data_IF_144374555156
#
_entry.id   IF_144374555156
#
_cell.length_a   1.000
_cell.length_b   1.000
_cell.length_c   1.000
_cell.angle_alpha   90.00
_cell.angle_beta   90.00
_cell.angle_gamma   90.00
#
_symmetry.space_group_name_H-M   'P 1'
#
loop_
_entity.id
_entity.type
_entity.pdbx_description
1 polymer ?
#
# COMPACT_ATOMS: atom_id res chain seq x y z
N UNK A 1 -26.64 -12.51 -3.58
CA UNK A 1 -25.46 -13.49 -3.90
C UNK A 1 -24.64 -11.91 -3.11
N UNK A 2 -23.33 -12.27 -2.12
CA UNK A 2 -23.13 -10.77 -1.88
C UNK A 2 -21.54 -11.27 -1.56
N UNK A 3 -20.55 -10.53 -1.23
CA UNK A 3 -18.70 -10.42 -0.98
C UNK A 3 -18.68 -9.45 -0.47
N UNK A 4 -17.27 -9.57 0.00
CA UNK A 4 -16.62 -8.56 0.95
C UNK A 4 -15.14 -8.49 0.27
N UNK A 5 -14.61 -6.92 0.07
CA UNK A 5 -13.52 -7.16 -0.27
C UNK A 5 -12.56 -5.27 0.04
N UNK A 6 -11.82 -5.49 0.16
CA UNK A 6 -11.03 -4.10 0.85
C UNK A 6 -9.38 -4.80 0.59
N UNK A 7 -8.58 -3.83 1.64
CA UNK A 7 -7.48 -3.56 1.65
C UNK A 7 -6.47 -2.70 2.49
N UNK A 8 -5.41 -2.97 3.02
CA UNK A 8 -4.55 -2.29 3.74
C UNK A 8 -3.31 -2.46 3.65
N UNK A 9 -2.53 -1.57 2.51
CA UNK A 9 -1.22 -1.83 2.55
C UNK A 9 -0.45 -0.35 2.41
N UNK A 10 0.76 0.04 2.48
CA UNK A 10 1.84 1.40 2.94
C UNK A 10 2.52 1.14 1.69
N UNK A 11 2.88 2.19 1.35
CA UNK A 11 3.70 2.97 0.61
C UNK A 11 4.65 4.04 0.97
N UNK A 12 5.90 3.43 1.40
CA UNK A 12 6.86 4.77 2.33
C UNK A 12 7.71 4.86 1.32
N UNK A 13 8.33 6.00 1.57
CA UNK A 13 9.55 6.57 0.37
C UNK A 13 10.76 6.80 1.18
N UNK A 14 10.73 6.65 2.38
CA UNK A 14 12.09 6.66 3.64
C UNK A 14 11.63 5.05 4.24
N UNK A 15 12.60 4.61 3.98
CA UNK A 15 12.16 3.22 5.12
C UNK A 15 12.78 3.48 6.73
N UNK A 16 11.60 2.53 7.18
CA UNK A 16 11.99 2.38 8.94
C UNK A 16 11.08 1.12 9.27
N UNK A 17 12.92 -0.19 9.20
CA UNK A 17 11.58 -1.19 9.17
C UNK A 17 10.99 -2.13 9.93
N UNK A 18 11.20 -0.99 11.35
CA UNK A 18 9.89 -1.58 12.39
C UNK A 18 8.97 -1.08 12.30
N UNK A 19 8.10 0.16 11.52
CA UNK A 19 7.36 0.56 10.93
C UNK A 19 6.60 -0.88 10.13
N UNK A 20 7.22 -0.98 9.38
CA UNK A 20 6.88 -1.96 8.21
C UNK A 20 6.39 -3.50 9.00
N UNK A 21 7.25 -3.77 9.47
CA UNK A 21 7.33 -5.18 10.90
C UNK A 21 5.96 -5.18 11.82
N UNK A 22 5.77 -3.50 12.13
CA UNK A 22 4.52 -3.42 13.04
C UNK A 22 3.29 -3.39 12.61
N UNK A 23 3.54 -2.67 11.00
CA UNK A 23 2.62 -2.40 10.04
C UNK A 23 1.62 -3.94 9.58
N UNK A 24 2.85 -5.03 9.39
CA UNK A 24 2.30 -6.44 9.29
C UNK A 24 1.64 -7.20 10.35
N UNK A 25 2.45 -7.01 11.29
CA UNK A 25 1.67 -7.70 12.81
C UNK A 25 0.66 -7.23 13.21
N UNK A 26 0.37 -6.09 12.58
CA UNK A 26 -1.23 -5.41 12.92
C UNK A 26 -2.57 -6.45 11.78
N UNK A 27 -1.91 -5.96 10.70
CA UNK A 27 -2.59 -6.94 9.59
C UNK A 27 -2.70 -8.19 10.05
N UNK A 28 -2.06 -8.55 10.37
CA UNK A 28 -2.13 -10.09 10.57
C UNK A 28 -2.51 -10.48 12.17
N UNK A 29 -2.87 -9.30 13.64
CA UNK A 29 -3.36 -9.54 14.41
C UNK A 29 -4.97 -9.69 14.06
N UNK A 30 -5.23 -8.42 13.33
CA UNK A 30 -6.46 -8.05 12.98
C UNK A 30 -7.80 -9.47 12.40
N UNK A 31 -6.72 -10.01 11.23
CA UNK A 31 -7.27 -11.48 10.90
C UNK A 31 -7.31 -12.94 11.62
N UNK A 32 -6.31 -12.96 12.43
CA UNK A 32 -5.85 -14.58 13.01
C UNK A 32 -7.02 -14.60 13.96
N UNK A 33 -7.85 -13.46 14.36
CA UNK A 33 -9.31 -13.57 15.39
C UNK A 33 -10.53 -14.48 14.59
N UNK A 34 -10.44 -14.30 13.26
CA UNK A 34 -11.79 -14.20 12.28
C UNK A 34 -11.11 -15.81 11.47
N UNK A 35 -9.56 -15.93 10.68
CA UNK A 35 -9.05 -17.05 10.06
C UNK A 35 -7.55 -17.02 9.56
N UNK A 36 -6.72 -17.69 10.50
CA UNK A 36 -5.57 -17.65 10.51
C UNK A 36 -5.25 -17.55 8.80
N UNK A 37 -5.40 -18.40 8.12
CA UNK A 37 -4.94 -18.66 6.79
C UNK A 37 -5.06 -17.12 5.68
N UNK A 38 -5.87 -15.92 6.90
CA UNK A 38 -6.24 -14.89 5.42
C UNK A 38 -4.93 -14.07 5.54
N UNK A 39 -4.44 -14.24 6.63
CA UNK A 39 -3.14 -12.98 6.35
C UNK A 39 -2.45 -13.63 5.22
N UNK A 40 -1.67 -14.77 5.46
CA UNK A 40 -0.72 -14.72 4.16
C UNK A 40 -1.30 -15.03 2.81
N UNK A 41 -3.07 -15.44 2.30
CA UNK A 41 -3.42 -15.26 1.67
C UNK A 41 -3.31 -13.87 1.50
N UNK A 42 -4.23 -13.29 1.63
CA UNK A 42 -4.37 -11.57 1.64
C UNK A 42 -3.01 -10.56 1.41
N UNK A 43 -2.07 -11.41 2.38
CA UNK A 43 -0.62 -10.34 2.06
C UNK A 43 0.09 -11.10 0.70
N UNK A 44 -0.11 -12.50 -0.09
CA UNK A 44 0.11 -12.53 -1.52
C UNK A 44 -0.32 -11.85 -2.25
N UNK A 45 -1.81 -12.02 -1.68
CA UNK A 45 -2.57 -11.12 -3.09
C UNK A 45 -2.33 -9.75 -3.12
N UNK A 46 -1.79 -8.49 -1.88
CA UNK A 46 -1.69 -7.28 -1.91
C UNK A 46 -0.40 -7.43 -2.40
N UNK A 47 1.00 -8.25 -2.55
CA UNK A 47 1.78 -8.24 -3.34
C UNK A 47 2.24 -8.70 -4.89
N UNK A 48 0.81 -9.30 -5.04
CA UNK A 48 0.92 -9.71 -6.49
C UNK A 48 -0.12 -8.64 -7.68
N UNK A 49 -0.55 -8.01 -6.46
CA UNK A 49 -1.88 -6.83 -7.46
C UNK A 49 -1.28 -5.46 -7.33
N UNK A 50 -0.14 -5.00 -6.52
CA UNK A 50 0.57 -3.91 -6.35
C UNK A 50 1.45 -3.67 -7.66
N UNK A 51 2.04 -4.72 -7.89
CA UNK A 51 3.34 -4.43 -8.62
C UNK A 51 3.19 -3.49 -9.68
N UNK A 52 4.38 -3.37 -10.03
CA UNK A 52 4.51 -1.84 -11.31
C UNK A 52 5.20 -2.74 -12.18
N UNK A 53 4.73 -3.60 -13.43
CA UNK A 53 6.04 -4.52 -13.96
C UNK A 53 6.81 -4.14 -14.78
N UNK A 54 6.30 -2.91 -15.86
CA UNK A 54 7.46 -2.23 -16.45
C UNK A 54 8.40 -1.27 -16.08
N UNK A 55 8.52 -1.36 -14.15
CA UNK A 55 9.52 -1.10 -13.44
C UNK A 55 10.19 -2.29 -12.60
N UNK A 56 9.78 -3.59 -12.91
CA UNK A 56 9.79 -4.69 -12.04
C UNK A 56 10.06 -4.13 -10.72
N UNK A 57 8.74 -4.06 -10.05
CA UNK A 57 9.20 -3.36 -8.38
C UNK A 57 7.68 -3.51 -8.47
N UNK A 58 7.24 -3.52 -6.95
CA UNK A 58 6.29 -3.78 -5.97
C UNK A 58 5.72 -1.71 -5.69
N UNK A 59 4.43 -1.67 -5.89
CA UNK A 59 4.21 -0.24 -5.60
C UNK A 59 4.68 -0.12 -4.14
N UNK A 60 4.76 -0.67 -3.02
CA UNK A 60 5.01 -0.35 -1.69
C UNK A 60 5.54 -1.44 -0.78
N UNK A 61 5.26 -1.56 0.43
CA UNK A 61 5.35 -3.04 1.10
C UNK A 61 4.74 -3.84 1.23
N UNK A 62 3.17 -3.61 1.19
CA UNK A 62 2.44 -4.56 1.12
C UNK A 62 1.81 -4.05 2.36
N UNK A 63 1.00 -4.80 2.73
CA UNK A 63 -0.03 -5.79 3.91
C UNK A 63 -1.14 -6.52 3.37
N UNK A 64 -2.44 -6.18 3.35
CA UNK A 64 -3.30 -6.74 2.79
C UNK A 64 -4.12 -6.35 1.89
N UNK A 65 -4.46 -7.40 0.49
CA UNK A 65 -5.28 -7.31 -0.44
C UNK A 65 -6.31 -8.46 -0.18
N UNK A 66 -7.85 -8.03 0.22
CA UNK A 66 -8.72 -9.48 -0.61
C UNK A 66 -9.98 -8.43 -1.54
N UNK A 67 -10.68 -9.69 -1.89
CA UNK A 67 -11.79 -9.53 -2.89
C UNK A 67 -12.37 -10.72 -3.15
N UNK A 68 -13.64 -10.61 -3.16
CA UNK A 68 -14.69 -12.11 -3.39
C UNK A 68 -14.73 -12.83 -2.33
N UNK A 69 -14.71 -12.79 -1.28
CA UNK A 69 -14.89 -13.46 0.18
C UNK A 69 -15.68 -13.75 0.11
N UNK A 70 -16.59 -14.84 0.36
CA UNK A 70 -17.42 -15.18 0.34
C UNK A 70 -17.74 -16.76 1.42
N UNK A 71 -16.96 -16.88 2.01
CA UNK A 71 -16.86 -17.66 2.99
C UNK A 71 -17.35 -17.26 4.41
N UNK A 72 -17.41 -16.74 4.93
CA UNK A 72 -18.24 -16.02 5.88
C UNK A 72 -19.44 -15.82 5.81
N UNK A 73 -19.79 -15.54 7.38
CA UNK A 73 -21.21 -15.15 7.17
C UNK A 73 -21.24 -13.66 7.38
N UNK A 74 -22.71 -13.08 6.74
CA UNK A 74 -22.71 -12.08 7.18
C UNK A 74 -22.49 -10.82 7.77
N UNK A 75 -22.25 -11.62 9.54
CA UNK A 75 -22.05 -11.01 11.18
C UNK A 75 -20.12 -10.85 10.96
N UNK A 76 -20.03 -12.34 10.16
CA UNK A 76 -18.26 -12.63 10.53
C UNK A 76 -17.64 -11.53 9.31
N UNK A 77 -18.31 -11.34 8.25
CA UNK A 77 -17.53 -10.41 7.70
C UNK A 77 -18.01 -9.14 7.98
N UNK A 78 -19.19 -8.68 8.72
CA UNK A 78 -19.47 -6.62 9.37
C UNK A 78 -17.65 -6.94 10.05
N UNK A 79 -17.52 -8.00 10.97
CA UNK A 79 -16.68 -7.92 11.77
C UNK A 79 -15.14 -7.91 11.56
N UNK A 80 -14.75 -9.07 10.37
CA UNK A 80 -13.96 -8.56 9.39
C UNK A 80 -12.95 -7.28 8.90
N UNK A 81 -14.14 -6.68 8.50
CA UNK A 81 -14.57 -5.34 7.59
C UNK A 81 -14.06 -4.12 9.26
N UNK A 82 -14.81 -4.14 10.21
CA UNK A 82 -14.21 -3.33 11.51
C UNK A 82 -12.99 -3.74 11.93
N UNK A 83 -12.67 -4.79 11.73
CA UNK A 83 -11.29 -5.18 12.18
C UNK A 83 -10.12 -4.61 11.74
N UNK A 84 -10.44 -4.57 10.28
CA UNK A 84 -9.25 -4.38 9.39
C UNK A 84 -9.44 -2.98 9.31
N UNK A 85 -10.56 -2.13 9.18
CA UNK A 85 -10.46 -0.62 9.57
C UNK A 85 -10.13 -0.17 10.63
N UNK A 86 -10.17 -0.62 11.97
CA UNK A 86 -9.76 -0.21 13.11
C UNK A 86 -8.50 -0.36 12.99
N UNK A 87 -8.04 -1.66 12.64
CA UNK A 87 -6.52 -1.77 12.22
C UNK A 87 -5.65 -0.73 11.72
N UNK A 88 -5.79 -0.79 10.69
CA UNK A 88 -5.80 0.53 9.58
C UNK A 88 -5.34 1.44 9.84
N UNK A 89 -6.53 1.88 10.82
CA UNK A 89 -6.14 3.51 10.82
C UNK A 89 -5.40 3.89 12.56
N UNK A 90 -5.82 2.55 13.47
CA UNK A 90 -4.28 2.71 14.37
C UNK A 90 -3.01 2.42 13.91
N UNK A 91 -2.52 1.61 13.50
CA UNK A 91 -1.47 1.38 12.66
C UNK A 91 -0.93 2.65 12.00
N UNK A 92 -1.67 3.24 10.72
CA UNK A 92 -1.42 4.64 10.37
C UNK A 92 -1.16 5.37 11.41
N UNK A 93 -2.10 5.92 12.34
CA UNK A 93 -1.76 7.08 13.15
C UNK A 93 -0.60 6.86 13.91
N UNK A 94 -0.71 5.78 14.33
CA UNK A 94 0.96 5.46 15.23
C UNK A 94 2.15 5.36 14.49
N UNK A 95 2.22 5.37 13.54
CA UNK A 95 3.36 5.67 12.54
C UNK A 95 3.54 7.01 11.82
N UNK A 96 2.13 8.01 11.87
CA UNK A 96 2.37 9.23 11.18
C UNK A 96 3.08 9.97 12.56
N UNK A 97 2.42 9.33 13.92
CA UNK A 97 2.90 10.35 15.10
C UNK A 97 4.53 9.63 15.58
N UNK A 98 4.73 8.98 15.23
CA UNK A 98 6.04 8.67 15.27
C UNK A 98 7.31 9.60 14.48
N UNK A 99 6.47 9.78 12.84
CA UNK A 99 7.35 10.02 12.09
C UNK A 99 7.27 11.81 11.60
N UNK A 100 6.23 12.39 12.33
CA UNK A 100 5.48 13.84 11.22
C UNK A 100 6.24 15.28 11.82
N UNK A 101 7.53 14.90 12.89
CA UNK A 101 8.51 15.45 13.67
C UNK A 101 10.04 15.23 12.97
N UNK A 102 10.42 14.05 12.52
CA UNK A 102 11.51 13.80 11.67
C UNK A 102 11.78 14.87 10.59
N UNK A 103 13.08 15.78 10.78
CA UNK A 103 13.25 16.66 9.83
C UNK A 103 13.69 15.48 8.19
N UNK A 104 13.54 16.32 7.27
CA UNK A 104 14.04 15.75 5.86
C UNK A 104 14.65 16.55 5.33
N UNK A 105 15.71 16.05 4.91
CA UNK A 105 16.27 16.89 3.57
C UNK A 105 15.78 17.26 2.47
N UNK A 106 16.09 18.26 1.67
CA UNK A 106 15.60 18.33 0.12
C UNK A 106 15.66 17.18 -0.56
N UNK A 107 16.86 16.52 -0.84
CA UNK A 107 17.17 15.33 -1.14
C UNK A 107 15.97 14.42 -0.88
N UNK A 108 15.33 13.97 0.16
CA UNK A 108 14.64 12.97 0.70
C UNK A 108 12.90 13.49 -0.10
N UNK A 109 13.21 15.03 0.04
CA UNK A 109 11.77 15.71 -0.42
C UNK A 109 11.45 14.93 -2.22
N UNK A 110 13.29 15.55 -2.90
CA UNK A 110 12.70 15.23 -4.32
C UNK A 110 12.40 13.85 -4.61
N UNK A 111 13.43 12.60 -3.65
CA UNK A 111 13.45 11.78 -4.43
C UNK A 111 11.45 11.16 -4.02
N UNK A 112 10.99 11.42 -2.72
CA UNK A 112 9.67 11.21 -2.12
C UNK A 112 8.66 11.05 -3.34
N UNK A 113 9.00 13.10 -4.12
CA UNK A 113 8.06 13.26 -5.70
C UNK A 113 8.42 12.45 -6.82
N UNK A 114 9.40 11.59 -7.37
CA UNK A 114 9.97 10.79 -8.08
C UNK A 114 9.40 9.39 -7.32
N UNK A 115 9.72 8.80 -6.27
CA UNK A 115 8.32 7.86 -5.86
C UNK A 115 7.48 8.15 -6.15
N UNK A 116 6.34 9.33 -5.66
CA UNK A 116 4.96 9.29 -5.88
C UNK A 116 4.80 9.29 -7.07
N UNK A 117 6.05 9.14 -8.31
CA UNK A 117 5.16 8.58 -9.94
C UNK A 117 5.25 7.46 -10.36
N UNK A 118 6.01 6.63 -9.68
CA UNK A 118 5.49 5.43 -9.32
C UNK A 118 4.14 4.78 -9.09
N UNK A 119 3.80 5.71 -7.78
CA UNK A 119 1.70 5.57 -7.85
C UNK A 119 1.12 5.82 -8.64
N UNK A 120 1.61 6.87 -9.38
CA UNK A 120 0.65 7.27 -9.96
C UNK A 120 0.73 6.51 -11.54
N UNK A 121 1.80 6.10 -12.14
CA UNK A 121 1.91 4.92 -12.94
C UNK A 121 1.18 3.51 -12.67
N UNK A 122 1.07 2.94 -11.27
CA UNK A 122 0.38 2.59 -10.62
C UNK A 122 -1.07 2.45 -11.09
N UNK A 123 -1.50 3.98 -10.28
CA UNK A 123 -2.92 3.91 -10.40
C UNK A 123 -3.51 4.00 -11.87
N UNK A 124 -2.75 4.75 -12.82
CA UNK A 124 -3.23 4.71 -14.52
C UNK A 124 -3.02 3.89 -15.21
N UNK A 125 -2.63 3.28 -15.27
CA UNK A 125 -1.82 1.99 -15.58
C UNK A 125 -2.39 0.39 -14.96
N UNK A 126 -2.65 0.22 -14.17
CA UNK A 126 -3.09 -1.23 -13.28
C UNK A 126 -4.17 -1.35 -12.81
N UNK A 127 -4.06 0.04 -11.62
CA UNK A 127 -5.45 -0.16 -11.05
C UNK A 127 -6.80 -0.54 -11.84
N UNK A 128 -7.30 -1.30 -11.38
CA UNK A 128 -8.48 -2.11 -11.70
C UNK A 128 -9.56 -0.93 -11.40
N UNK A 129 -10.00 -0.30 -10.06
CA UNK A 129 -10.40 0.60 -9.59
C UNK A 129 -10.56 1.61 -10.46
N UNK A 130 -9.38 1.94 -11.01
CA UNK A 130 -9.11 3.20 -11.78
C UNK A 130 -9.44 3.38 -12.98
N UNK A 131 -9.54 2.14 -13.41
CA UNK A 131 -9.89 1.98 -15.06
C UNK A 131 -11.07 1.42 -15.04
N UNK A 132 -11.60 0.60 -14.00
CA UNK A 132 -13.05 0.98 -14.22
C UNK A 132 -13.74 2.07 -13.87
N UNK A 133 -13.68 3.16 -13.17
CA UNK A 133 -14.07 4.32 -12.61
C UNK A 133 -14.40 5.60 -13.89
N UNK A 134 -12.67 5.04 -14.73
CA UNK A 134 -12.50 5.91 -15.94
C UNK A 134 -13.38 5.42 -17.28
N UNK A 135 -13.86 4.34 -17.29
CA UNK A 135 -14.36 3.51 -18.61
C UNK A 135 -16.01 3.45 -18.29
N UNK A 136 -16.11 3.30 -17.02
CA UNK A 136 -17.77 3.97 -16.86
C UNK A 136 -18.19 5.18 -16.65
N UNK A 137 -17.55 6.16 -16.78
CA UNK A 137 -17.85 7.74 -16.76
C UNK A 137 -18.14 7.89 -15.42
N UNK A 138 -17.60 7.60 -14.72
CA UNK A 138 -17.53 8.10 -13.21
C UNK A 138 -16.98 9.39 -12.90
N UNK A 139 -17.27 9.89 -11.95
CA UNK A 139 -16.79 11.38 -11.25
C UNK A 139 -15.29 11.34 -11.20
N UNK A 140 -14.51 12.06 -11.91
CA UNK A 140 -13.44 11.99 -12.48
C UNK A 140 -12.42 12.51 -10.81
N UNK A 141 -12.98 13.62 -10.26
CA UNK A 141 -12.34 14.27 -9.09
C UNK A 141 -12.35 13.48 -7.73
N UNK A 142 -13.61 11.99 -8.21
CA UNK A 142 -13.71 11.07 -7.04
C UNK A 142 -12.56 10.13 -7.38
N UNK A 143 -12.58 9.21 -8.24
CA UNK A 143 -11.60 8.51 -9.16
C UNK A 143 -10.18 8.80 -8.60
N UNK A 144 -9.96 9.85 -9.73
CA UNK A 144 -8.18 10.52 -9.50
C UNK A 144 -8.08 10.74 -7.88
N UNK A 145 -8.99 10.79 -6.67
CA UNK A 145 -8.76 11.61 -5.81
C UNK A 145 -7.67 11.27 -5.08
N UNK A 146 -7.16 10.20 -4.90
CA UNK A 146 -5.82 9.44 -4.50
C UNK A 146 -4.37 9.58 -5.46
N UNK A 147 -4.56 10.11 -6.09
CA UNK A 147 -3.35 11.12 -6.85
C UNK A 147 -2.44 11.91 -5.94
N UNK A 148 -1.55 12.04 -5.74
CA UNK A 148 -0.67 13.02 -5.36
C UNK A 148 -0.85 14.51 -5.99
N UNK A 149 -1.34 15.62 -5.38
CA UNK A 149 -0.91 16.61 -5.72
C UNK A 149 0.41 17.19 -6.41
N UNK A 150 1.76 16.78 -6.07
CA UNK A 150 3.40 16.98 -6.70
C UNK A 150 3.56 15.77 -6.45
N UNK A 151 4.24 15.34 -8.68
CA UNK A 151 4.96 14.23 -8.54
C UNK A 151 6.00 14.76 -9.58
N UNK A 152 7.18 13.96 -9.69
CA UNK A 152 8.09 14.41 -10.34
C UNK A 152 8.60 12.30 -11.21
N UNK A 153 9.24 13.12 -12.79
CA UNK A 153 10.44 12.08 -13.11
C UNK A 153 11.18 12.26 -13.51
N UNK A 154 12.31 11.46 -13.65
CA UNK A 154 13.74 11.91 -13.37
C UNK A 154 14.26 10.40 -13.75
N UNK A 155 15.06 10.85 -14.96
CA UNK A 155 16.08 9.57 -15.72
C UNK A 155 17.56 10.05 -15.05
N UNK A 156 17.97 11.43 -14.95
CA UNK A 156 19.32 10.99 -14.69
C UNK A 156 19.24 10.85 -12.75
N UNK A 157 20.43 10.28 -12.76
CA UNK A 157 20.18 9.54 -11.02
C UNK A 157 21.45 10.76 -10.51
N UNK A 158 21.36 11.07 -9.36
CA UNK A 158 22.34 11.16 -8.20
C UNK A 158 22.58 10.23 -7.90
N UNK A 159 23.81 10.21 -7.18
CA UNK A 159 24.59 9.19 -6.53
C UNK A 159 23.38 8.88 -4.84
N UNK A 160 23.46 10.13 -4.34
CA UNK A 160 22.04 9.84 -2.58
C UNK A 160 20.82 9.28 -3.46
N UNK A 161 20.05 9.68 -4.89
CA UNK A 161 19.10 8.98 -5.24
C UNK A 161 19.51 7.49 -5.47
N UNK A 162 20.41 7.15 -6.01
CA UNK A 162 20.53 5.93 -6.29
C UNK A 162 20.75 5.19 -5.12
N UNK A 163 21.17 5.42 -4.08
CA UNK A 163 21.42 4.84 -2.52
C UNK A 163 19.94 4.55 -1.78
N UNK A 164 19.37 5.78 -1.96
CA UNK A 164 17.71 5.51 -1.38
C UNK A 164 17.07 4.80 -2.17
N UNK A 165 17.00 4.67 -3.73
CA UNK A 165 16.30 3.56 -4.11
C UNK A 165 16.77 2.31 -4.00
N UNK A 166 18.06 2.07 -3.95
CA UNK A 166 18.82 0.68 -3.62
C UNK A 166 17.95 0.14 -2.62
N UNK A 167 18.25 1.26 -1.18
CA UNK A 167 17.49 0.90 0.14
C UNK A 167 16.22 0.57 -0.04
N UNK A 168 15.28 1.29 -0.92
CA UNK A 168 13.49 1.48 -1.26
C UNK A 168 13.49 -0.54 -1.63
N UNK A 169 13.82 -0.64 -2.31
CA UNK A 169 13.68 -1.77 -3.57
C UNK A 169 14.12 -3.01 -2.76
N UNK A 170 15.17 -2.97 -2.18
CA UNK A 170 15.28 -3.78 -1.71
C UNK A 170 14.52 -3.73 -0.48
N UNK A 171 13.33 -3.49 -0.03
CA UNK A 171 12.31 -3.58 1.45
C UNK A 171 11.25 -3.50 0.71
N UNK A 172 10.63 -2.77 -0.78
CA UNK A 172 9.48 -3.47 -1.37
C UNK A 172 9.33 -4.12 -1.84
N UNK A 173 10.65 -5.13 -2.35
CA UNK A 173 10.78 -6.37 -2.98
C UNK A 173 10.68 -7.22 -2.21
N UNK A 174 10.72 -7.12 -0.89
CA UNK A 174 10.70 -8.67 0.12
C UNK A 174 9.75 -8.65 0.47
N UNK A 175 9.14 -10.24 1.03
CA UNK A 175 7.95 -10.93 1.84
C UNK A 175 8.40 -10.36 3.35
N UNK A 176 7.48 -9.98 3.50
CA UNK A 176 7.28 -9.24 5.16
C UNK A 176 6.24 -9.96 6.27
N UNK A 177 7.34 -11.91 6.50
CA UNK A 177 6.73 -13.02 7.26
C UNK A 177 6.48 -12.68 8.52
N UNK A 178 6.00 -12.37 9.56
CA UNK A 178 5.58 -11.98 10.72
C UNK A 178 4.60 -12.89 11.44
#
# INVERSE_FOLDING_TARGET
>A
EWWIGGGYDLTPFIVFEDDIKEWHRNAKACLDGINKDYYPCFSDNCNNYFKIPHRNERRGVGGIFFDNVTDLSLENSVKMLESVANAYLGSYMEIANKRKNIKFSDTEKDFQLIRRGRYVEFNLIYDRGTLFGLQSNGRIESILASLPNNTKWQYKKTKEYIRLEKELLSTINKDWNV
#
